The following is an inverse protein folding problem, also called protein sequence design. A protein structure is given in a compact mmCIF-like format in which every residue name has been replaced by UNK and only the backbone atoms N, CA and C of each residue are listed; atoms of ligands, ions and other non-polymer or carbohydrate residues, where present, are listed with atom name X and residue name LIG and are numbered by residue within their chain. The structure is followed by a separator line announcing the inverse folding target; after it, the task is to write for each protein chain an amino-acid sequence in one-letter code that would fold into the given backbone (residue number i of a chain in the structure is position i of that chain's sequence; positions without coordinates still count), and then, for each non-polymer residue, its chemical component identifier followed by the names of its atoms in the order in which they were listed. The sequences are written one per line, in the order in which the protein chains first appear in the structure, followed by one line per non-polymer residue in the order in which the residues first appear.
data_IF_557064522885
#
_entry.id   IF_557064522885
#
_cell.length_a   1.000
_cell.length_b   1.000
_cell.length_c   1.000
_cell.angle_alpha   90.00
_cell.angle_beta   90.00
_cell.angle_gamma   90.00
#
_symmetry.space_group_name_H-M   'P 1'
#
loop_
_entity.id
_entity.type
_entity.pdbx_description
1 polymer ?
#
# COMPACT_ATOMS: atom_id res chain seq x y z
N UNK A 1 10.08 44.13 23.02
CA UNK A 1 9.08 42.94 22.91
C UNK A 1 8.44 42.47 22.35
N UNK A 2 7.28 43.17 21.51
CA UNK A 2 6.28 42.23 20.95
C UNK A 2 7.08 41.70 19.41
N UNK A 3 7.77 42.04 18.88
CA UNK A 3 8.61 41.73 17.90
C UNK A 3 8.98 39.60 17.89
N UNK A 4 9.97 39.98 19.47
CA UNK A 4 10.32 38.56 19.79
C UNK A 4 9.64 37.59 20.22
N UNK A 5 8.33 37.80 20.78
CA UNK A 5 7.48 36.90 21.33
C UNK A 5 6.68 36.40 20.11
N UNK A 6 6.65 37.24 18.79
CA UNK A 6 6.20 36.52 17.40
C UNK A 6 7.45 35.83 17.27
N UNK A 7 8.25 35.89 16.84
CA UNK A 7 8.91 35.21 16.48
C UNK A 7 9.88 33.53 17.34
N UNK A 8 9.62 33.51 18.64
CA UNK A 8 9.85 32.29 19.44
C UNK A 8 8.30 31.90 19.21
N UNK A 9 7.00 31.97 19.06
CA UNK A 9 6.16 31.62 18.66
C UNK A 9 5.84 30.79 17.51
N UNK A 10 6.47 31.37 16.53
CA UNK A 10 7.08 30.56 15.04
C UNK A 10 7.78 29.27 15.12
N UNK A 11 8.61 29.55 15.92
CA UNK A 11 9.82 28.41 15.99
C UNK A 11 9.27 27.28 16.97
N UNK A 12 8.04 27.75 17.78
CA UNK A 12 7.26 26.42 18.85
C UNK A 12 6.36 26.00 17.29
N UNK A 13 5.53 26.85 16.63
CA UNK A 13 4.49 25.85 15.99
C UNK A 13 5.27 24.63 14.88
N UNK A 14 6.80 25.77 14.52
CA UNK A 14 7.48 24.59 13.23
C UNK A 14 8.13 23.59 13.66
N UNK A 15 8.37 23.21 15.12
CA UNK A 15 8.27 22.10 16.05
C UNK A 15 7.44 21.57 16.29
N UNK A 16 6.85 21.87 16.41
CA UNK A 16 5.30 20.64 16.96
C UNK A 16 4.86 20.48 15.25
N UNK A 17 4.96 21.02 14.34
CA UNK A 17 4.36 20.53 12.69
C UNK A 17 5.54 19.69 11.97
N UNK A 18 7.05 19.56 12.58
CA UNK A 18 7.73 19.06 12.05
C UNK A 18 7.72 17.79 12.72
N UNK A 19 7.17 17.48 13.99
CA UNK A 19 7.63 16.43 14.98
C UNK A 19 5.92 15.56 14.61
N UNK A 20 4.74 16.27 14.16
CA UNK A 20 3.68 15.51 14.06
C UNK A 20 3.72 15.15 12.42
N UNK A 21 3.81 15.87 11.92
CA UNK A 21 4.33 15.20 9.58
C UNK A 21 5.37 14.15 10.04
N UNK A 22 6.75 14.04 11.09
CA UNK A 22 7.63 12.88 11.00
C UNK A 22 6.96 11.77 11.43
N UNK A 23 5.90 11.77 12.79
CA UNK A 23 5.22 10.92 13.26
C UNK A 23 4.31 10.37 12.31
N UNK A 24 3.59 10.92 11.76
CA UNK A 24 2.41 10.79 10.59
C UNK A 24 3.12 9.98 9.39
N UNK A 25 4.46 10.27 9.01
CA UNK A 25 5.26 9.48 8.21
C UNK A 25 5.72 8.21 8.64
N UNK A 26 6.08 8.32 9.90
CA UNK A 26 6.52 6.84 10.64
C UNK A 26 5.19 5.78 10.97
N UNK A 27 4.07 6.49 10.83
CA UNK A 27 2.94 5.77 10.98
C UNK A 27 2.08 5.24 10.10
N UNK A 28 2.51 6.09 8.97
CA UNK A 28 2.10 5.41 7.50
C UNK A 28 2.88 4.39 7.11
N UNK A 29 4.22 4.66 7.00
CA UNK A 29 4.97 3.69 6.91
C UNK A 29 4.82 2.02 7.78
N UNK A 30 4.94 2.48 8.80
CA UNK A 30 4.52 1.21 9.56
C UNK A 30 2.55 0.53 9.49
N UNK A 31 1.79 1.11 9.23
CA UNK A 31 0.58 0.83 9.15
C UNK A 31 0.21 0.35 7.48
N UNK A 32 1.76 0.71 6.61
CA UNK A 32 1.75 0.06 5.54
C UNK A 32 2.32 -0.98 5.16
N UNK A 33 3.36 -1.41 6.05
CA UNK A 33 4.35 -2.22 6.45
C UNK A 33 3.11 -3.88 7.23
N UNK A 34 2.65 -3.00 8.16
CA UNK A 34 1.39 -4.11 9.10
C UNK A 34 0.16 -4.32 8.06
N UNK A 35 -0.43 -3.79 7.13
CA UNK A 35 -1.50 -3.95 6.68
C UNK A 35 -0.87 -5.06 5.03
N UNK A 36 0.32 -5.36 4.56
CA UNK A 36 1.25 -6.05 3.24
C UNK A 36 1.45 -7.53 4.43
N UNK A 37 1.70 -7.29 5.76
CA UNK A 37 2.48 -8.26 6.17
C UNK A 37 0.50 -9.48 6.49
N UNK A 38 -0.27 -8.65 7.19
CA UNK A 38 -1.80 -9.15 7.66
C UNK A 38 -1.85 -10.09 5.91
N UNK A 39 -2.30 -8.73 5.02
CA UNK A 39 -2.64 -9.62 3.61
C UNK A 39 -1.84 -10.79 3.32
N UNK A 40 -0.28 -10.75 3.16
CA UNK A 40 0.37 -12.24 3.21
C UNK A 40 0.16 -13.35 3.95
N UNK A 41 -0.67 -12.48 5.49
CA UNK A 41 -0.83 -14.22 6.29
C UNK A 41 -1.83 -14.54 5.42
N UNK A 42 -3.44 -13.53 5.49
CA UNK A 42 -4.45 -13.95 4.84
C UNK A 42 -3.94 -15.14 3.56
N UNK A 43 -3.61 -14.73 2.81
CA UNK A 43 -2.94 -15.22 1.64
C UNK A 43 -2.69 -16.50 2.02
N UNK A 44 -1.66 -16.76 2.66
CA UNK A 44 -1.12 -18.03 3.04
C UNK A 44 -2.05 -18.96 3.94
N UNK A 45 -2.70 -17.92 4.22
CA UNK A 45 -3.95 -18.82 5.18
C UNK A 45 -5.08 -19.60 4.19
N UNK A 46 -5.43 -18.90 3.33
CA UNK A 46 -6.38 -19.45 2.23
C UNK A 46 -5.61 -20.58 1.14
N UNK A 47 -4.32 -20.45 0.86
CA UNK A 47 -3.64 -21.53 0.17
C UNK A 47 -3.62 -22.52 1.58
N UNK A 48 -3.05 -22.50 2.21
CA UNK A 48 -3.44 -23.90 3.32
C UNK A 48 -4.60 -24.22 3.19
N UNK A 49 -5.68 -23.42 3.64
CA UNK A 49 -6.88 -24.25 3.31
C UNK A 49 -7.64 -24.44 2.66
N UNK A 50 -7.30 -24.29 0.96
CA UNK A 50 -7.58 -25.18 -0.11
C UNK A 50 -6.94 -26.16 -0.66
N UNK A 51 -6.08 -26.79 -0.03
CA UNK A 51 -5.47 -28.34 0.10
C UNK A 51 -6.60 -28.91 0.64
N UNK A 52 -7.38 -28.45 1.69
CA UNK A 52 -8.22 -29.57 2.50
C UNK A 52 -9.18 -29.82 2.09
N UNK A 53 -9.22 -28.93 0.83
CA UNK A 53 -10.78 -29.15 0.27
C UNK A 53 -11.51 -30.25 -0.71
N UNK A 54 -9.88 -30.40 -1.42
CA UNK A 54 -9.80 -31.71 -2.42
C UNK A 54 -10.05 -32.93 -2.66
N UNK A 55 -10.24 -33.24 -1.55
CA UNK A 55 -10.24 -34.46 -1.11
C UNK A 55 -11.52 -35.54 -0.69
N UNK A 56 -12.36 -34.96 -1.13
CA UNK A 56 -13.64 -35.72 -1.89
C UNK A 56 -14.35 -35.60 -3.19
N UNK A 57 -13.78 -37.23 -3.23
CA UNK A 57 -14.68 -37.44 -4.81
C UNK A 57 -15.82 -38.32 -4.66
N UNK A 58 -16.89 -37.25 -4.64
CA UNK A 58 -18.55 -38.08 -4.36
C UNK A 58 -18.88 -38.03 -6.07
N UNK A 59 -18.64 -39.07 -6.55
CA UNK A 59 -19.77 -39.31 -7.98
C UNK A 59 -20.74 -39.14 -8.06
N UNK A 60 -20.69 -37.76 -8.90
CA UNK A 60 -22.50 -38.01 -9.38
C UNK A 60 -22.59 -36.57 -10.35
N UNK A 61 -22.05 -36.34 -11.40
CA UNK A 61 -22.58 -36.22 -12.70
C UNK A 61 -23.16 -34.56 -13.34
N UNK A 62 -22.70 -33.60 -14.16
CA UNK A 62 -23.12 -33.01 -14.91
C UNK A 62 -23.46 -31.21 -14.70
N UNK A 63 -23.73 -31.33 -13.41
CA UNK A 63 -23.78 -29.91 -13.25
C UNK A 63 -22.53 -28.98 -12.65
N UNK A 64 -21.29 -29.46 -13.43
CA UNK A 64 -20.06 -29.51 -12.68
C UNK A 64 -19.44 -28.24 -13.37
N UNK A 65 -19.41 -27.42 -14.58
CA UNK A 65 -19.05 -27.25 -15.17
C UNK A 65 -19.18 -25.19 -14.38
N UNK A 66 -20.30 -25.23 -13.73
CA UNK A 66 -20.40 -23.66 -13.36
C UNK A 66 -20.12 -23.44 -11.70
N UNK A 67 -19.82 -24.47 -10.73
CA UNK A 67 -19.14 -24.33 -9.77
C UNK A 67 -17.61 -24.82 -9.16
N UNK A 68 -16.77 -24.63 -10.32
CA UNK A 68 -15.41 -24.63 -10.86
C UNK A 68 -14.80 -23.16 -11.07
N UNK A 69 -15.71 -22.41 -11.76
CA UNK A 69 -15.85 -20.80 -12.11
C UNK A 69 -14.94 -20.16 -10.82
N UNK A 70 -15.63 -20.21 -9.41
CA UNK A 70 -15.59 -19.42 -8.26
C UNK A 70 -14.00 -19.59 -7.81
N UNK A 71 -13.43 -21.30 -7.63
CA UNK A 71 -12.66 -20.95 -7.06
C UNK A 71 -11.51 -20.52 -7.85
N UNK A 72 -11.14 -20.84 -9.83
CA UNK A 72 -10.29 -20.24 -10.27
C UNK A 72 -9.66 -18.56 -10.48
N UNK A 73 -11.05 -18.09 -9.54
CA UNK A 73 -11.73 -16.69 -9.58
C UNK A 73 -10.76 -16.19 -8.22
N UNK A 74 -11.05 -16.50 -7.16
CA UNK A 74 -10.26 -17.08 -5.92
C UNK A 74 -8.86 -16.70 -5.71
N UNK A 75 -8.28 -17.42 -6.66
CA UNK A 75 -6.62 -17.56 -6.51
C UNK A 75 -6.46 -16.65 -7.71
N UNK A 76 -7.11 -15.82 -8.60
CA UNK A 76 -6.71 -14.93 -9.37
C UNK A 76 -6.55 -13.81 -8.70
N UNK A 77 -7.79 -13.85 -8.39
CA UNK A 77 -8.13 -12.39 -7.00
C UNK A 77 -6.74 -12.36 -5.98
N UNK A 78 -6.66 -13.71 -5.13
CA UNK A 78 -5.53 -13.48 -4.06
C UNK A 78 -4.43 -13.65 -4.68
N UNK A 79 -3.71 -13.47 -6.25
CA UNK A 79 -2.55 -13.88 -6.76
C UNK A 79 -2.73 -11.93 -7.22
N UNK A 80 -3.36 -11.44 -7.34
CA UNK A 80 -3.50 -9.99 -7.84
C UNK A 80 -3.36 -9.04 -6.72
N UNK A 81 -4.20 -9.79 -5.46
CA UNK A 81 -3.94 -8.86 -3.88
C UNK A 81 -2.24 -9.26 -3.49
N UNK A 82 -1.54 -9.93 -3.40
CA UNK A 82 -0.41 -10.68 -3.11
C UNK A 82 0.52 -9.39 -4.40
N UNK A 83 0.25 -9.67 -5.95
CA UNK A 83 0.88 -8.56 -6.88
C UNK A 83 1.05 -7.07 -6.15
N UNK A 84 0.05 -6.72 -5.68
CA UNK A 84 0.09 -5.16 -5.69
C UNK A 84 0.52 -5.09 -4.54
N UNK A 85 0.42 -5.80 -2.77
CA UNK A 85 0.73 -5.55 -2.08
C UNK A 85 2.41 -5.56 -2.12
N UNK A 86 3.27 -6.85 -2.46
CA UNK A 86 4.69 -6.23 -3.16
C UNK A 86 5.03 -5.04 -4.03
N UNK A 87 4.38 -4.57 -4.96
CA UNK A 87 4.88 -3.71 -5.54
C UNK A 87 4.70 -2.32 -4.87
N UNK A 88 3.21 -2.40 -3.59
CA UNK A 88 3.47 -1.18 -2.49
C UNK A 88 4.81 -1.34 -1.68
N UNK A 89 4.93 -2.56 -1.32
CA UNK A 89 6.17 -2.85 -0.44
C UNK A 89 7.57 -2.23 -1.14
N UNK A 90 7.57 -2.97 -2.48
CA UNK A 90 8.71 -2.59 -3.25
C UNK A 90 8.86 -0.76 -3.66
N UNK A 91 7.99 -0.19 -3.06
CA UNK A 91 7.44 1.44 -3.87
C UNK A 91 8.36 1.88 -2.69
N UNK A 92 7.46 1.44 -1.27
CA UNK A 92 8.01 1.79 -0.01
C UNK A 92 9.51 2.28 0.52
N UNK A 93 10.07 0.46 -0.57
CA UNK A 93 11.55 0.23 -0.07
C UNK A 93 12.37 1.12 -0.85
N UNK A 94 11.82 2.60 -1.91
CA UNK A 94 12.67 3.13 -2.44
C UNK A 94 13.38 2.77 -3.92
N UNK A 95 12.50 1.19 -4.23
CA UNK A 95 13.56 1.16 -5.70
C UNK A 95 12.99 2.14 -6.53
N UNK A 96 14.13 2.86 -7.23
CA UNK A 96 13.91 3.77 -7.96
C UNK A 96 13.05 3.92 -9.27
N UNK A 97 13.59 2.83 -10.08
CA UNK A 97 12.58 2.01 -11.49
C UNK A 97 10.97 1.71 -10.86
N UNK A 98 10.92 1.06 -10.06
CA UNK A 98 9.29 1.15 -9.51
C UNK A 98 8.82 2.16 -9.10
N UNK A 99 9.38 3.11 -8.35
CA UNK A 99 8.76 4.25 -8.24
C UNK A 99 8.73 5.48 -9.18
N UNK A 100 9.17 5.40 -10.33
CA UNK A 100 8.82 6.32 -11.13
C UNK A 100 7.45 5.59 -12.12
N UNK A 101 7.29 4.28 -12.11
CA UNK A 101 6.14 4.17 -13.04
C UNK A 101 4.87 4.09 -12.13
N UNK A 102 5.00 3.57 -10.87
CA UNK A 102 4.26 3.81 -9.47
C UNK A 102 3.65 5.32 -9.10
N UNK A 103 4.97 6.53 -9.38
CA UNK A 103 4.50 7.70 -9.08
C UNK A 103 3.78 8.40 -10.06
N UNK A 104 3.76 7.75 -11.61
CA UNK A 104 2.74 8.22 -12.04
C UNK A 104 1.45 7.53 -12.45
N UNK A 105 1.66 6.25 -11.85
CA UNK A 105 0.40 5.75 -12.20
C UNK A 105 -0.34 5.83 -10.57
N UNK A 106 0.26 6.75 -9.63
CA UNK A 106 -0.15 7.02 -8.45
C UNK A 106 -0.25 8.39 -8.00
N UNK A 107 0.00 9.67 -9.09
CA UNK A 107 -0.14 10.91 -8.61
C UNK A 107 -1.36 11.18 -8.46
N UNK A 108 -1.40 11.94 -7.23
CA UNK A 108 -2.69 12.26 -6.95
C UNK A 108 -3.74 10.92 -5.62
N UNK A 109 -5.08 10.90 -6.34
CA UNK A 109 -5.88 10.25 -5.93
C UNK A 109 -5.63 8.44 -5.72
N UNK A 110 -4.41 8.11 -6.38
CA UNK A 110 -4.61 6.80 -6.74
C UNK A 110 -4.23 5.62 -6.04
N UNK A 111 -3.59 6.26 -4.71
CA UNK A 111 -3.05 5.04 -3.83
C UNK A 111 -4.34 5.40 -3.06
N UNK A 112 -5.19 5.81 -2.84
CA UNK A 112 -6.13 6.03 -1.87
C UNK A 112 -7.61 5.10 -2.73
N UNK A 113 -7.75 5.42 -4.03
CA UNK A 113 -8.42 4.67 -4.77
C UNK A 113 -7.97 3.49 -4.98
N UNK A 114 -7.04 2.70 -4.92
CA UNK A 114 -5.98 1.28 -5.13
C UNK A 114 -6.53 0.83 -3.45
N UNK A 115 -6.27 1.46 -2.47
CA UNK A 115 -6.78 1.08 -0.55
C UNK A 115 -8.22 0.62 -1.16
N UNK A 116 -8.56 2.03 -1.66
CA UNK A 116 -10.26 1.76 -1.72
C UNK A 116 -10.84 0.56 -2.28
N UNK A 117 -10.38 0.06 -3.64
CA UNK A 117 -10.64 -1.04 -4.26
C UNK A 117 -9.89 -2.31 -3.31
N UNK A 118 -8.60 -2.46 -2.80
CA UNK A 118 -8.07 -3.30 -1.94
C UNK A 118 -9.28 -4.09 -0.70
N UNK A 119 -10.20 -2.90 -0.08
CA UNK A 119 -11.35 -2.76 0.78
C UNK A 119 -12.18 -3.68 0.35
N UNK A 120 -12.77 -2.94 -1.13
CA UNK A 120 -14.02 -3.18 -1.15
C UNK A 120 -13.91 -4.71 -1.94
N UNK A 121 -12.82 -5.06 -2.64
CA UNK A 121 -12.66 -6.49 -2.83
C UNK A 121 -12.58 -7.36 -1.55
N UNK A 122 -11.83 -6.71 -0.79
CA UNK A 122 -11.74 -7.67 0.54
C UNK A 122 -13.15 -8.16 1.40
N UNK A 123 -13.53 -7.07 1.37
CA UNK A 123 -14.71 -7.23 1.62
C UNK A 123 -15.81 -8.09 1.15
N UNK A 124 -15.88 -8.11 -0.33
CA UNK A 124 -16.40 -8.98 -1.36
C UNK A 124 -16.46 -9.96 -0.70
N UNK A 125 -15.58 -11.52 -0.51
CA UNK A 125 -14.73 -12.12 -0.72
C UNK A 125 -14.84 -12.86 1.22
N UNK A 126 -15.42 -11.88 2.47
CA UNK A 126 -15.50 -12.50 3.71
C UNK A 126 -16.28 -13.35 3.90
N UNK A 127 -15.65 -14.94 3.90
CA UNK A 127 -16.43 -16.08 5.06
C UNK A 127 -16.56 -15.78 6.43
N UNK A 128 -17.32 -14.46 6.54
CA UNK A 128 -17.35 -14.17 8.78
C UNK A 128 -16.24 -14.59 9.08
N UNK A 129 -15.34 -14.71 8.66
CA UNK A 129 -13.79 -15.11 9.76
C UNK A 129 -13.41 -13.77 10.14
N UNK A 130 -13.28 -14.13 12.02
CA UNK A 130 -12.62 -13.02 12.29
C UNK A 130 -11.59 -12.21 12.18
N UNK A 131 -10.69 -13.01 11.34
CA UNK A 131 -9.67 -12.55 10.62
C UNK A 131 -9.41 -11.77 9.90
N UNK A 132 -10.56 -11.99 8.58
CA UNK A 132 -10.50 -10.76 7.81
C UNK A 132 -10.58 -9.26 8.44
N UNK A 133 -12.02 -9.62 8.75
CA UNK A 133 -12.38 -8.14 9.66
C UNK A 133 -10.90 -7.33 10.17
N UNK A 134 -10.12 -7.91 10.87
CA UNK A 134 -9.15 -7.03 11.44
C UNK A 134 -8.10 -7.04 10.12
N UNK A 135 -8.39 -7.32 9.00
CA UNK A 135 -7.45 -6.83 8.01
C UNK A 135 -7.97 -5.90 7.05
N UNK A 136 -9.34 -5.41 7.26
CA UNK A 136 -9.90 -4.85 6.43
C UNK A 136 -9.98 -3.65 7.30
N UNK A 137 -10.35 -3.74 8.32
CA UNK A 137 -9.89 -2.30 9.66
C UNK A 137 -8.73 -1.83 10.00
N UNK A 138 -7.52 -2.67 9.41
CA UNK A 138 -6.05 -2.42 8.93
C UNK A 138 -6.14 -1.49 7.68
N UNK A 139 -6.75 -2.44 7.21
CA UNK A 139 -6.48 -1.56 5.55
C UNK A 139 -7.22 -0.01 5.35
N UNK A 140 -8.51 -0.20 6.38
CA UNK A 140 -9.49 0.59 6.25
C UNK A 140 -8.81 2.02 7.16
N UNK A 141 -7.86 2.13 8.44
CA UNK A 141 -7.43 3.05 9.39
C UNK A 141 -6.32 3.56 8.30
N UNK A 142 -5.18 2.13 7.69
CA UNK A 142 -4.10 2.87 6.80
C UNK A 142 -4.56 3.79 5.75
N UNK A 143 -5.82 3.52 5.16
CA UNK A 143 -6.17 4.74 3.70
C UNK A 143 -6.85 5.72 5.03
N UNK A 144 -7.33 5.90 6.07
CA UNK A 144 -8.03 7.38 6.60
C UNK A 144 -6.49 8.02 6.71
N UNK A 145 -5.66 7.31 7.37
CA UNK A 145 -4.30 8.18 7.55
C UNK A 145 -3.17 8.49 6.31
N UNK A 146 -3.44 8.14 5.42
CA UNK A 146 -2.99 8.41 4.32
C UNK A 146 -3.72 9.70 3.71
N UNK A 147 -5.26 9.42 3.81
CA UNK A 147 -5.82 10.57 3.23
C UNK A 147 -5.53 11.61 4.12
N UNK A 148 -5.47 11.87 5.71
CA UNK A 148 -4.88 12.87 6.08
C UNK A 148 -3.83 13.44 6.15
N UNK A 149 -3.08 12.65 5.93
CA UNK A 149 -1.49 12.75 5.17
C UNK A 149 -1.94 14.41 4.24
N UNK A 150 -2.35 13.55 3.31
CA UNK A 150 -3.22 14.00 1.61
C UNK A 150 -3.51 15.79 2.19
N UNK A 151 -4.30 15.96 2.63
CA UNK A 151 -4.98 16.91 3.08
C UNK A 151 -4.71 17.89 4.04
N UNK A 152 -3.72 17.37 4.43
CA UNK A 152 -3.26 18.03 5.82
C UNK A 152 -1.52 18.44 5.37
N UNK A 153 -0.78 18.23 4.85
CA UNK A 153 0.37 18.22 4.17
C UNK A 153 0.67 17.89 2.71
N UNK A 154 -0.02 18.87 2.02
CA UNK A 154 0.22 18.85 0.14
C UNK A 154 1.48 19.31 0.29
N UNK A 155 2.28 20.41 0.30
CA UNK A 155 3.30 20.93 0.17
C UNK A 155 4.32 19.73 0.76
N UNK A 156 4.28 19.05 1.95
CA UNK A 156 5.73 18.45 2.24
C UNK A 156 5.34 17.26 1.70
N UNK A 157 4.49 16.61 1.26
CA UNK A 157 4.16 15.20 -0.26
C UNK A 157 4.62 15.68 -1.26
N UNK A 158 4.36 16.71 -1.90
CA UNK A 158 4.90 17.56 -2.97
C UNK A 158 6.38 17.33 -2.91
N UNK A 159 7.03 18.20 -2.25
CA UNK A 159 8.11 17.98 -1.73
C UNK A 159 8.77 16.92 -1.85
N UNK A 160 8.36 15.85 -1.08
CA UNK A 160 9.00 14.29 -0.78
C UNK A 160 9.27 13.49 -2.34
N UNK A 161 7.97 13.98 -3.11
CA UNK A 161 7.82 13.14 -4.33
C UNK A 161 8.79 13.75 -5.51
N UNK A 162 8.70 15.20 -4.98
CA UNK A 162 10.01 15.71 -6.10
C UNK A 162 11.54 15.37 -5.73
N UNK A 163 12.06 15.64 -4.38
CA UNK A 163 12.97 14.86 -3.70
C UNK A 163 13.28 13.40 -4.43
N UNK A 164 12.45 12.89 -3.91
CA UNK A 164 12.38 10.83 -4.90
C UNK A 164 12.59 11.31 -6.33
N UNK A 165 11.99 12.13 -6.88
CA UNK A 165 12.04 12.24 -8.59
C UNK A 165 13.55 12.43 -9.00
N UNK A 166 14.09 14.01 -8.14
CA UNK A 166 15.52 14.41 -8.63
C UNK A 166 16.55 13.39 -8.14
N UNK A 167 16.51 12.38 -6.96
CA UNK A 167 17.63 11.55 -6.63
C UNK A 167 17.32 10.43 -7.94
N UNK A 168 16.18 9.68 -8.29
CA UNK A 168 16.23 8.44 -9.48
C UNK A 168 16.71 9.52 -10.97
N UNK A 169 16.64 10.60 -10.81
CA UNK A 169 16.88 11.21 -12.50
C UNK A 169 18.89 11.23 -11.89
N UNK A 170 19.46 11.84 -10.55
CA UNK A 170 20.64 11.42 -10.45
C UNK A 170 21.18 10.06 -10.66
N UNK A 171 20.61 9.00 -10.25
CA UNK A 171 20.68 7.46 -10.34
C UNK A 171 21.25 7.27 -11.82
N UNK A 172 19.54 7.59 -12.36
CA UNK A 172 19.57 7.43 -13.89
C UNK A 172 20.63 8.10 -15.02
N UNK A 173 20.88 9.22 -14.36
CA UNK A 173 22.55 9.86 -15.10
C UNK A 173 23.57 9.74 -14.78
N UNK A 174 23.84 8.86 -13.48
CA UNK A 174 25.36 8.23 -12.88
C UNK A 174 25.40 6.98 -14.06
N UNK A 175 24.17 5.98 -14.12
CA UNK A 175 24.56 5.30 -14.50
C UNK A 175 24.62 5.06 -16.37
N UNK A 176 23.46 6.12 -16.67
CA UNK A 176 24.33 6.33 -18.32
C UNK A 176 25.77 7.00 -18.65
N UNK A 177 26.60 7.81 -17.69
CA UNK A 177 27.59 7.95 -17.74
C UNK A 177 28.57 6.88 -17.69
N UNK A 178 28.09 6.21 -16.88
CA UNK A 178 28.84 4.65 -16.56
C UNK A 178 28.73 3.50 -18.13
N UNK A 179 27.80 3.67 -19.14
CA UNK A 179 27.46 2.71 -19.71
C UNK A 179 28.19 2.86 -21.56
N UNK A 180 28.45 4.46 -21.07
CA UNK A 180 29.65 4.89 -22.89
C UNK A 180 30.30 4.93 -22.26
N UNK A 181 31.16 4.59 -20.82
CA UNK A 181 32.54 4.13 -20.96
C UNK A 181 33.15 2.99 -21.23
N UNK A 182 32.26 1.98 -21.63
CA UNK A 182 32.41 0.98 -22.24
C UNK A 182 32.82 1.27 -23.92
#
# INVERSE_FOLDING_TARGET
AKKQKKKVKAEEDEGWFTFNYSLAVRLRVWTTYLSAFLLTIAAVGFLVKGDSSASQPSEEDDEVTSRKAPQAREYIMTFYFIAIAGILMAVELGHGYSQQWFLFLNYGWGKVLLKGYLICSALSHMDKTWFDWTVGGGLLISCVINMFVHIYFPEEEKNRIRNAIDKIMEEVAKRTVSSQRW
#
